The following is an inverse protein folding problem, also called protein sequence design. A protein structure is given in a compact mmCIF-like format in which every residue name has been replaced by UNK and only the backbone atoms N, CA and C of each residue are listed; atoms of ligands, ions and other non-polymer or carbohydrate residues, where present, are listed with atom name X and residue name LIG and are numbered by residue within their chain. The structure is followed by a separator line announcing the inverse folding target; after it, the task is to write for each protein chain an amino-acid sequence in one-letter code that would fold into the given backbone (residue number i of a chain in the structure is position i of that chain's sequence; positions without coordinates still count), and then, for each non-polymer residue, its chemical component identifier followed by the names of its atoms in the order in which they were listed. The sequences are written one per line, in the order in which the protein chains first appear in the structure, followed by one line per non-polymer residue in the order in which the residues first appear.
data_IF_809490068308
#
_entry.id   IF_809490068308
#
_cell.length_a   1.000
_cell.length_b   1.000
_cell.length_c   1.000
_cell.angle_alpha   90.00
_cell.angle_beta   90.00
_cell.angle_gamma   90.00
#
_symmetry.space_group_name_H-M   'P 1'
#
loop_
_entity.id
_entity.type
_entity.pdbx_description
1 polymer ?
#
# COMPACT_ATOMS: atom_id res chain seq x y z
N UNK A 1 -8.35 -3.07 14.58
CA UNK A 1 -8.50 -1.72 14.50
C UNK A 1 -8.34 -1.59 16.45
N UNK A 2 -7.62 -0.68 16.60
CA UNK A 2 -7.50 0.02 17.54
C UNK A 2 -7.28 1.66 18.17
N UNK A 3 -8.14 2.59 18.87
CA UNK A 3 -7.63 3.78 18.32
C UNK A 3 -7.94 4.83 19.18
N UNK A 4 -7.82 6.06 19.92
CA UNK A 4 -8.46 6.73 20.63
C UNK A 4 -9.33 7.80 19.72
N UNK A 5 -10.55 7.22 20.62
CA UNK A 5 -11.94 8.37 19.29
C UNK A 5 -11.12 9.91 19.88
N UNK A 6 -10.68 10.88 19.20
CA UNK A 6 -10.55 11.92 19.02
C UNK A 6 -11.17 12.93 19.08
N UNK A 7 -12.54 12.72 18.38
CA UNK A 7 -14.02 13.69 18.48
C UNK A 7 -14.93 12.53 17.62
N UNK A 8 -16.10 13.19 19.00
CA UNK A 8 -17.28 12.89 18.50
C UNK A 8 -18.49 14.39 17.89
N UNK A 9 -18.71 13.81 16.64
CA UNK A 9 -18.84 15.25 15.68
C UNK A 9 -20.44 14.79 15.43
N UNK A 10 -21.39 14.34 16.26
CA UNK A 10 -22.82 14.87 16.25
C UNK A 10 -23.19 14.88 17.93
N UNK A 11 -24.33 15.47 17.70
CA UNK A 11 -25.68 15.52 18.94
C UNK A 11 -26.00 14.80 19.03
N UNK A 12 -26.08 14.05 20.46
CA UNK A 12 -27.32 12.87 21.02
C UNK A 12 -28.37 13.68 20.66
N UNK A 13 -29.42 13.18 19.40
CA UNK A 13 -30.57 13.19 19.56
C UNK A 13 -31.11 14.28 18.33
N UNK A 14 -29.87 15.06 17.66
CA UNK A 14 -29.91 15.44 16.40
C UNK A 14 -29.50 14.71 15.02
N UNK A 15 -30.54 15.15 13.89
CA UNK A 15 -30.57 14.46 12.69
C UNK A 15 -28.73 14.42 12.02
N UNK A 16 -28.63 13.05 11.54
CA UNK A 16 -27.29 13.14 10.83
C UNK A 16 -26.92 12.59 9.22
N UNK A 17 -26.47 13.28 8.53
CA UNK A 17 -26.46 13.21 7.18
C UNK A 17 -25.60 12.05 6.72
N UNK A 18 -26.27 11.49 5.75
CA UNK A 18 -25.35 10.15 5.07
C UNK A 18 -23.73 11.01 4.80
N UNK A 19 -23.06 10.29 5.21
CA UNK A 19 -21.31 10.63 5.46
C UNK A 19 -21.21 11.97 5.82
N UNK A 20 -21.62 12.18 7.08
CA UNK A 20 -21.39 12.95 8.34
C UNK A 20 -20.61 12.77 9.20
N UNK A 21 -19.30 12.94 9.41
CA UNK A 21 -18.21 11.82 9.97
C UNK A 21 -18.55 12.03 11.84
N UNK A 22 -18.74 11.24 12.12
CA UNK A 22 -19.64 10.60 13.46
C UNK A 22 -18.29 10.58 14.55
N UNK A 23 -17.87 10.13 14.08
CA UNK A 23 -16.10 9.99 15.30
C UNK A 23 -14.62 9.98 14.28
N UNK A 24 -14.17 10.67 14.92
CA UNK A 24 -12.89 10.97 14.11
C UNK A 24 -11.74 10.15 15.07
N UNK A 25 -11.22 8.77 14.84
CA UNK A 25 -10.19 8.69 15.43
C UNK A 25 -8.88 9.39 15.27
N UNK A 26 -7.41 8.93 15.60
CA UNK A 26 -6.34 9.71 15.78
C UNK A 26 -5.84 9.20 14.65
N UNK A 27 -5.55 10.00 13.42
CA UNK A 27 -5.10 9.62 12.24
C UNK A 27 -3.72 9.49 12.07
N UNK A 28 -2.62 10.00 13.03
CA UNK A 28 -1.65 10.57 13.08
C UNK A 28 -0.45 9.09 12.49
N UNK A 29 -1.36 8.14 13.60
CA UNK A 29 0.00 6.54 13.13
C UNK A 29 -1.08 5.95 12.18
N UNK A 30 -1.84 6.04 11.51
CA UNK A 30 -2.29 5.59 10.23
C UNK A 30 -1.95 6.01 9.22
N UNK A 31 -1.47 7.72 9.00
CA UNK A 31 -0.99 8.24 8.47
C UNK A 31 0.99 7.70 8.69
N UNK A 32 1.17 7.62 9.07
CA UNK A 32 2.73 7.29 9.30
C UNK A 32 2.93 5.60 8.67
N UNK A 33 2.07 5.13 8.89
CA UNK A 33 1.99 3.51 8.25
C UNK A 33 2.16 3.20 6.95
N UNK A 34 0.93 4.50 6.39
CA UNK A 34 0.41 4.51 5.01
C UNK A 34 1.84 5.08 4.41
N UNK A 35 2.55 5.98 4.68
CA UNK A 35 3.99 7.12 4.31
C UNK A 35 4.63 5.86 4.46
N UNK A 36 5.36 4.55 5.30
CA UNK A 36 6.00 3.70 5.18
C UNK A 36 5.33 3.18 4.72
N UNK A 37 4.47 2.60 4.35
CA UNK A 37 4.35 1.52 3.19
C UNK A 37 4.58 2.37 1.62
N UNK A 38 4.10 3.22 1.34
CA UNK A 38 4.48 3.93 0.32
C UNK A 38 5.86 3.97 0.04
N UNK A 39 6.94 4.73 0.89
CA UNK A 39 8.38 4.18 1.24
C UNK A 39 8.69 2.64 0.50
N UNK A 40 8.48 1.74 1.20
CA UNK A 40 8.86 0.39 0.95
C UNK A 40 8.24 -0.06 -0.17
N UNK A 41 6.60 0.14 -0.93
CA UNK A 41 6.81 0.34 -1.94
C UNK A 41 7.30 0.84 -2.90
N UNK A 42 8.35 1.87 -2.96
CA UNK A 42 9.55 3.19 -3.66
C UNK A 42 10.79 2.13 -3.72
N UNK A 43 10.82 1.54 -2.86
CA UNK A 43 11.92 0.23 -2.88
C UNK A 43 12.08 -0.36 -3.57
N UNK A 44 10.80 -1.67 -3.06
CA UNK A 44 10.53 -2.65 -4.39
C UNK A 44 10.51 -2.12 -5.62
N UNK A 45 9.89 -1.13 -6.29
CA UNK A 45 9.93 -1.18 -7.27
C UNK A 45 11.41 -0.53 -8.24
N UNK A 46 12.22 0.26 -7.11
CA UNK A 46 13.56 0.69 -7.28
C UNK A 46 14.31 -0.74 -7.71
N UNK A 47 14.22 -1.56 -6.71
CA UNK A 47 14.58 -2.73 -6.78
C UNK A 47 14.66 -3.75 -7.91
N UNK A 48 13.14 -4.04 -8.19
CA UNK A 48 12.72 -4.35 -9.42
C UNK A 48 13.01 -3.96 -10.94
N UNK A 49 13.56 -2.83 -10.78
CA UNK A 49 13.68 -2.09 -11.69
C UNK A 49 15.63 -2.33 -12.13
N UNK A 50 16.47 -2.45 -11.03
CA UNK A 50 17.69 -2.90 -11.20
C UNK A 50 17.43 -4.04 -11.45
N UNK A 51 16.54 -5.33 -11.06
CA UNK A 51 16.83 -6.24 -11.60
C UNK A 51 16.33 -6.85 -12.72
N UNK A 52 15.48 -5.84 -13.54
CA UNK A 52 14.93 -6.05 -14.80
C UNK A 52 16.05 -5.76 -15.43
N UNK A 53 16.95 -4.62 -15.43
CA UNK A 53 17.87 -4.22 -16.13
C UNK A 53 18.59 -5.08 -16.36
N UNK A 54 19.53 -5.66 -15.11
CA UNK A 54 20.53 -6.66 -15.07
C UNK A 54 19.86 -7.66 -16.42
N UNK A 55 18.31 -8.23 -15.86
CA UNK A 55 17.97 -9.78 -17.40
C UNK A 55 18.24 -9.22 -18.07
N UNK A 56 17.42 -7.74 -18.58
CA UNK A 56 18.02 -7.51 -19.80
C UNK A 56 19.01 -7.38 -20.36
N UNK A 57 20.48 -7.24 -19.72
CA UNK A 57 21.71 -6.98 -20.00
C UNK A 57 21.97 -8.78 -20.35
N UNK A 58 21.57 -9.51 -19.21
CA UNK A 58 22.15 -10.76 -19.60
C UNK A 58 21.57 -11.75 -20.76
N UNK A 59 20.05 -11.31 -21.28
CA UNK A 59 19.46 -11.72 -22.39
C UNK A 59 20.16 -11.41 -23.74
N UNK A 60 20.91 -10.57 -23.63
CA UNK A 60 21.27 -9.77 -24.88
C UNK A 60 22.92 -10.58 -24.91
N UNK A 61 23.52 -11.16 -24.35
CA UNK A 61 24.47 -12.05 -24.15
C UNK A 61 23.94 -13.20 -23.73
N UNK A 62 23.27 -13.61 -23.93
CA UNK A 62 22.66 -15.16 -23.61
C UNK A 62 23.49 -15.84 -25.25
N UNK A 63 24.20 -16.99 -25.52
CA UNK A 63 24.67 -17.75 -26.60
C UNK A 63 25.76 -16.89 -26.95
N UNK A 64 26.52 -16.12 -25.99
CA UNK A 64 27.66 -15.46 -26.30
C UNK A 64 28.71 -16.34 -25.27
N UNK A 65 29.63 -16.47 -25.61
CA UNK A 65 30.07 -17.18 -24.39
C UNK A 65 30.88 -15.94 -23.03
N UNK A 66 29.94 -15.40 -22.56
CA UNK A 66 30.35 -14.32 -21.45
C UNK A 66 29.34 -14.34 -20.70
N UNK A 67 28.45 -15.16 -20.56
CA UNK A 67 27.46 -15.67 -19.86
C UNK A 67 26.94 -17.04 -19.82
N UNK A 68 26.62 -17.53 -18.53
CA UNK A 68 26.39 -19.06 -18.44
C UNK A 68 24.77 -18.84 -18.59
N UNK A 69 24.28 -20.16 -19.06
CA UNK A 69 22.47 -20.51 -19.09
C UNK A 69 22.20 -19.67 -17.59
N UNK A 70 22.94 -20.06 -16.61
CA UNK A 70 22.66 -20.52 -15.19
C UNK A 70 22.55 -19.40 -14.68
N UNK A 71 23.39 -18.14 -14.62
CA UNK A 71 23.56 -16.91 -14.82
C UNK A 71 22.30 -15.97 -15.30
N UNK A 72 21.94 -16.25 -16.40
CA UNK A 72 20.75 -15.57 -17.04
C UNK A 72 19.23 -16.13 -15.80
N UNK A 73 19.27 -17.42 -15.86
CA UNK A 73 17.93 -17.93 -15.39
C UNK A 73 18.34 -17.55 -13.45
N UNK A 74 18.93 -17.26 -13.08
CA UNK A 74 19.24 -16.32 -11.69
C UNK A 74 18.88 -15.13 -11.87
N UNK A 75 19.14 -14.28 -13.05
CA UNK A 75 18.69 -12.82 -12.94
C UNK A 75 17.20 -12.79 -13.38
N UNK A 76 16.98 -13.90 -13.78
CA UNK A 76 15.12 -13.86 -14.14
C UNK A 76 14.30 -14.07 -13.14
N UNK A 77 15.09 -15.40 -12.06
CA UNK A 77 14.50 -15.40 -10.77
C UNK A 77 14.50 -14.25 -10.19
N UNK A 78 15.32 -13.67 -9.63
CA UNK A 78 15.93 -11.81 -9.24
C UNK A 78 15.02 -11.04 -9.38
N UNK A 79 14.54 -11.26 -10.75
CA UNK A 79 13.50 -10.23 -11.19
C UNK A 79 11.93 -10.63 -11.08
N UNK A 80 11.62 -11.73 -11.29
CA UNK A 80 10.21 -12.36 -10.71
C UNK A 80 10.33 -12.10 -9.46
N UNK A 81 11.25 -12.52 -8.74
CA UNK A 81 11.23 -12.24 -7.25
C UNK A 81 10.94 -10.45 -6.36
N UNK A 82 12.00 -9.87 -7.28
CA UNK A 82 11.95 -8.13 -7.23
C UNK A 82 9.89 -8.13 -7.46
N UNK A 83 9.68 -8.26 -8.58
CA UNK A 83 8.55 -7.73 -9.03
C UNK A 83 7.75 -8.75 -8.37
N UNK A 84 7.27 -9.44 -7.46
CA UNK A 84 6.35 -9.94 -7.11
C UNK A 84 6.67 -9.00 -5.34
N UNK A 85 7.97 -8.72 -4.93
CA UNK A 85 7.57 -7.57 -3.76
C UNK A 85 7.09 -6.69 -3.98
N UNK A 86 7.07 -5.90 -5.29
CA UNK A 86 6.59 -5.04 -5.94
C UNK A 86 4.88 -5.42 -5.69
N UNK A 87 4.65 -6.29 -6.23
CA UNK A 87 2.95 -6.77 -5.92
C UNK A 87 2.41 -6.04 -4.18
N UNK A 88 3.04 -7.17 -3.29
CA UNK A 88 2.98 -7.25 -1.96
C UNK A 88 3.06 -5.60 -1.31
N UNK A 89 3.98 -5.07 -1.80
CA UNK A 89 3.90 -3.99 -0.86
C UNK A 89 3.27 -3.07 -2.00
N UNK A 90 2.47 -2.88 -3.08
CA UNK A 90 1.25 -2.32 -3.34
C UNK A 90 -0.15 -2.80 -2.51
N UNK A 91 0.04 -3.95 -2.37
CA UNK A 91 -1.11 -4.55 -1.77
C UNK A 91 -1.16 -3.62 -0.03
N UNK A 92 0.13 -3.62 0.26
CA UNK A 92 0.34 -3.05 2.01
C UNK A 92 0.07 -1.50 2.04
N UNK A 93 0.57 -0.92 0.85
CA UNK A 93 0.37 0.56 0.80
C UNK A 93 -2.00 0.99 0.45
N UNK A 94 -2.33 -0.27 -0.08
CA UNK A 94 -3.59 -0.27 -0.03
C UNK A 94 -4.77 -0.59 1.40
N UNK A 95 -4.16 -1.60 1.68
CA UNK A 95 -3.93 -1.81 3.13
C UNK A 95 -4.38 -0.74 4.02
N UNK A 96 -3.03 -0.24 4.30
CA UNK A 96 -2.77 1.07 5.13
C UNK A 96 -3.67 2.33 4.82
N UNK A 97 -3.65 2.42 2.97
CA UNK A 97 -4.55 3.28 2.37
C UNK A 97 -6.04 3.35 3.12
N UNK A 98 -6.97 2.38 2.71
CA UNK A 98 -7.81 1.65 3.51
C UNK A 98 -8.09 1.77 5.39
N UNK A 99 -7.36 1.20 5.84
CA UNK A 99 -7.26 1.61 7.33
C UNK A 99 -6.82 3.10 7.66
N UNK A 100 -6.70 4.42 7.09
CA UNK A 100 -6.22 5.76 7.33
C UNK A 100 -7.86 6.25 6.87
N UNK A 101 -8.53 5.54 5.72
CA UNK A 101 -9.79 6.23 5.76
C UNK A 101 -10.51 5.92 6.57
N UNK A 102 -10.35 5.02 7.15
CA UNK A 102 -11.46 4.28 8.39
C UNK A 102 -11.31 5.52 9.81
N UNK A 103 -10.11 6.25 9.85
CA UNK A 103 -9.96 7.06 10.81
C UNK A 103 -11.00 7.85 10.86
N UNK A 104 -11.70 8.24 9.34
CA UNK A 104 -13.19 9.38 9.59
C UNK A 104 -14.19 7.92 9.28
N UNK A 105 -14.88 7.79 10.49
CA UNK A 105 -15.82 7.41 10.70
C UNK A 105 -17.54 8.07 10.34
N UNK A 106 -17.72 7.88 8.91
CA UNK A 106 -18.89 8.51 8.35
C UNK A 106 -20.20 7.82 8.89
N UNK A 107 -21.28 8.29 8.52
CA UNK A 107 -22.48 8.18 8.53
C UNK A 107 -23.28 7.27 7.38
N UNK A 108 -23.27 5.99 7.25
CA UNK A 108 -23.56 5.08 5.66
C UNK A 108 -25.01 5.26 5.53
N UNK A 109 -25.75 5.93 6.45
CA UNK A 109 -27.33 6.25 6.35
C UNK A 109 -27.78 7.31 6.76
N UNK A 110 -28.63 8.29 6.10
CA UNK A 110 -29.00 9.48 7.06
C UNK A 110 -30.14 8.60 7.99
N UNK A 111 -29.96 9.43 9.17
CA UNK A 111 -30.71 8.93 10.50
C UNK A 111 -31.38 9.99 11.41
N UNK A 112 -32.96 9.74 10.97
CA UNK A 112 -33.41 11.06 11.44
C UNK A 112 -34.27 10.77 12.86
N UNK A 113 -34.30 11.19 13.95
CA UNK A 113 -34.72 10.49 15.44
C UNK A 113 -36.05 11.65 15.54
N UNK A 114 -37.06 10.77 15.03
CA UNK A 114 -38.67 11.25 16.09
C UNK A 114 -38.99 10.85 17.56
#
# INVERSE_FOLDING_TARGET
MSGIILKRNFTEGGDVQAGESLYQIDPATYQASYESAKGDLAKAEAAAKISQLTLNRYKKLLGTQYISQQDYDTALADAQQANAAVVAAKAAVETARINLAYTKVTSPYQRSYW
#
